data_IF_096510455159
#
_entry.id   IF_096510455159
#
_cell.length_a   1.000
_cell.length_b   1.000
_cell.length_c   1.000
_cell.angle_alpha   90.00
_cell.angle_beta   90.00
_cell.angle_gamma   90.00
#
_symmetry.space_group_name_H-M   'P 1'
#
loop_
_entity.id
_entity.type
_entity.pdbx_description
1 polymer ?
#
# COMPACT_ATOMS: atom_id res chain seq x y z
N UNK A 1 9.27 24.35 -7.75
CA UNK A 1 8.66 23.88 -6.94
C UNK A 1 9.17 22.43 -6.94
N UNK A 2 9.58 21.74 -6.80
CA UNK A 2 10.91 20.28 -6.46
C UNK A 2 11.82 20.55 -5.83
N UNK A 3 12.32 21.48 -6.10
CA UNK A 3 13.59 21.80 -5.56
C UNK A 3 13.43 22.15 -4.35
N UNK A 4 12.34 23.16 -4.34
CA UNK A 4 12.10 23.73 -2.78
C UNK A 4 11.81 22.62 -1.94
N UNK A 5 11.13 21.33 -2.01
CA UNK A 5 10.37 20.47 -0.97
C UNK A 5 12.13 19.54 -1.03
N UNK A 6 12.70 19.60 -2.05
CA UNK A 6 14.19 18.78 -1.31
C UNK A 6 14.42 19.57 -0.68
N UNK A 7 14.97 20.82 -1.17
CA UNK A 7 15.62 21.51 0.35
C UNK A 7 14.92 21.47 1.73
N UNK A 8 13.69 21.46 1.97
CA UNK A 8 12.93 21.29 2.96
C UNK A 8 13.10 19.60 3.32
N UNK A 9 12.92 18.75 2.67
CA UNK A 9 13.63 17.22 3.31
C UNK A 9 14.95 17.38 3.32
N UNK A 10 15.51 17.86 2.88
CA UNK A 10 16.94 17.72 2.99
C UNK A 10 17.29 18.91 4.72
N UNK A 11 17.06 19.62 4.32
CA UNK A 11 17.23 20.19 6.17
C UNK A 11 16.42 19.27 7.02
N UNK A 12 15.43 18.70 6.86
CA UNK A 12 14.32 17.84 8.16
C UNK A 12 15.53 16.56 8.22
N UNK A 13 15.80 16.02 7.20
CA UNK A 13 16.18 14.13 7.31
C UNK A 13 17.23 14.40 7.03
N UNK A 14 18.33 15.45 6.23
CA UNK A 14 19.80 15.29 6.50
C UNK A 14 20.41 15.26 7.41
N UNK A 15 20.29 15.97 8.12
CA UNK A 15 21.01 15.37 9.47
C UNK A 15 21.16 14.04 9.69
N UNK A 16 19.61 13.20 9.60
CA UNK A 16 19.44 12.03 9.94
C UNK A 16 19.98 10.60 9.23
N UNK A 17 20.05 11.23 7.43
CA UNK A 17 20.64 10.86 6.57
C UNK A 17 21.88 10.14 6.60
N UNK A 18 22.76 11.40 7.25
CA UNK A 18 24.34 11.47 7.24
C UNK A 18 24.61 10.52 8.87
N UNK A 19 24.28 11.12 9.63
CA UNK A 19 24.59 10.37 10.80
C UNK A 19 23.95 8.58 11.18
N UNK A 20 23.04 8.41 10.71
CA UNK A 20 22.38 6.81 10.88
C UNK A 20 23.05 6.05 10.09
N UNK A 21 22.87 4.69 10.08
CA UNK A 21 22.97 3.77 8.97
C UNK A 21 21.48 3.39 8.13
N UNK A 22 21.68 3.77 7.00
CA UNK A 22 21.06 3.86 5.69
C UNK A 22 19.86 2.79 6.39
N UNK A 23 19.77 1.69 6.67
CA UNK A 23 18.70 0.77 7.16
C UNK A 23 17.98 1.27 8.09
N UNK A 24 18.18 2.07 9.61
CA UNK A 24 17.09 2.64 10.21
C UNK A 24 16.93 3.79 9.56
N UNK A 25 17.37 4.68 8.98
CA UNK A 25 16.59 5.27 8.34
C UNK A 25 15.64 5.34 7.28
N UNK A 26 15.52 4.63 6.61
CA UNK A 26 14.42 4.26 5.34
C UNK A 26 13.52 2.72 6.33
N UNK A 27 13.74 3.04 7.33
CA UNK A 27 12.64 1.84 8.25
C UNK A 27 12.30 3.13 8.81
N UNK A 28 12.58 3.93 9.26
CA UNK A 28 12.14 5.51 9.83
C UNK A 28 11.16 6.04 9.01
N UNK A 29 11.88 6.17 8.03
CA UNK A 29 10.77 6.83 6.65
C UNK A 29 10.05 5.96 6.23
N UNK A 30 10.10 4.87 6.16
CA UNK A 30 8.97 3.64 5.72
C UNK A 30 7.75 3.83 6.89
N UNK A 31 7.43 3.77 8.14
CA UNK A 31 7.14 4.65 9.60
C UNK A 31 6.39 5.72 9.30
N UNK A 32 6.85 6.68 8.65
CA UNK A 32 6.21 8.70 8.70
C UNK A 32 5.78 8.19 7.33
N UNK A 33 6.05 7.30 6.18
CA UNK A 33 4.89 7.30 5.03
C UNK A 33 4.04 6.74 4.91
N UNK A 34 3.99 5.45 5.49
CA UNK A 34 3.02 4.61 5.93
C UNK A 34 2.16 4.98 7.12
N UNK A 35 2.22 5.63 7.84
CA UNK A 35 1.46 6.38 9.00
C UNK A 35 0.93 7.68 8.17
N UNK A 36 1.64 8.56 7.43
CA UNK A 36 0.92 9.07 7.14
C UNK A 36 -0.10 8.53 5.80
N UNK A 37 0.24 7.75 5.10
CA UNK A 37 -0.69 7.01 4.37
C UNK A 37 -1.78 6.63 4.61
N UNK A 38 -1.87 5.51 6.11
CA UNK A 38 -2.83 5.16 6.67
C UNK A 38 -3.55 6.65 7.19
N UNK A 39 -3.33 7.32 7.60
CA UNK A 39 -4.13 8.74 8.03
C UNK A 39 -4.79 9.12 6.98
N UNK A 40 -4.06 9.36 5.67
CA UNK A 40 -5.01 9.89 4.43
C UNK A 40 -5.88 8.54 4.04
N UNK A 41 -5.82 7.31 4.40
CA UNK A 41 -6.95 6.59 4.18
C UNK A 41 -7.85 6.36 5.13
N UNK A 42 -7.41 6.52 6.08
CA UNK A 42 -8.72 6.73 7.13
C UNK A 42 -9.75 7.62 6.68
N UNK A 43 -9.01 8.88 6.61
CA UNK A 43 -9.68 10.03 6.70
C UNK A 43 -10.84 9.98 5.10
N UNK A 44 -9.74 9.60 4.12
CA UNK A 44 -10.83 9.47 2.82
C UNK A 44 -11.63 8.49 2.84
N UNK A 45 -11.43 6.97 3.46
CA UNK A 45 -12.51 6.22 3.51
C UNK A 45 -13.44 5.57 4.71
N UNK A 46 -14.65 5.59 3.98
CA UNK A 46 -16.10 5.67 4.91
C UNK A 46 -16.09 4.06 4.93
N UNK A 47 -15.51 3.80 6.44
CA UNK A 47 -15.17 2.06 7.01
C UNK A 47 -16.57 1.89 7.55
N UNK A 48 -17.59 2.70 7.98
CA UNK A 48 -19.10 1.80 8.05
C UNK A 48 -19.48 1.45 6.51
N UNK A 49 -19.92 2.70 5.38
CA UNK A 49 -19.99 1.67 4.38
C UNK A 49 -19.22 0.40 3.90
N UNK A 50 -17.82 0.71 4.60
CA UNK A 50 -17.28 -0.89 4.40
C UNK A 50 -17.57 -2.38 5.09
N UNK A 51 -17.99 -1.84 5.91
CA UNK A 51 -18.39 -3.08 7.10
C UNK A 51 -19.58 -3.26 6.83
N UNK A 52 -20.82 -2.56 6.41
CA UNK A 52 -21.56 -2.39 6.21
C UNK A 52 -21.85 -3.79 4.74
N UNK A 53 -20.87 -3.29 3.75
CA UNK A 53 -20.85 -4.24 2.46
C UNK A 53 -20.43 -5.16 2.54
N UNK A 54 -19.81 -4.95 3.45
CA UNK A 54 -18.98 -7.00 3.79
C UNK A 54 -19.90 -7.80 4.54
N UNK A 55 -20.98 -6.98 5.22
CA UNK A 55 -22.17 -8.18 6.22
C UNK A 55 -23.00 -8.35 4.43
N UNK A 56 -23.42 -7.53 4.06
CA UNK A 56 -23.88 -7.61 2.64
C UNK A 56 -23.75 -8.59 1.82
N UNK A 57 -22.38 -8.28 1.43
CA UNK A 57 -21.53 -9.67 0.66
C UNK A 57 -21.62 -11.01 1.27
N UNK A 58 -21.37 -10.77 2.63
CA UNK A 58 -21.70 -12.71 3.51
C UNK A 58 -23.07 -12.62 3.17
N UNK A 59 -24.33 -12.04 3.19
CA UNK A 59 -25.47 -12.56 3.44
C UNK A 59 -26.02 -12.73 1.81
N UNK A 60 -25.60 -11.90 0.91
CA UNK A 60 -26.07 -12.58 -0.93
C UNK A 60 -25.31 -13.60 -1.01
N UNK A 61 -24.16 -13.96 -0.41
CA UNK A 61 -23.30 -15.00 -0.98
C UNK A 61 -23.73 -16.42 -0.32
N UNK A 62 -24.75 -16.16 0.83
CA UNK A 62 -25.34 -17.01 1.54
C UNK A 62 -26.83 -17.52 0.73
N UNK A 63 -27.45 -16.60 0.17
CA UNK A 63 -28.71 -16.65 -0.37
C UNK A 63 -28.46 -17.51 -1.51
N UNK A 64 -27.21 -16.82 -1.93
CA UNK A 64 -27.26 -17.44 -3.62
C UNK A 64 -26.86 -18.88 -3.58
N UNK A 65 -25.74 -19.39 -2.47
CA UNK A 65 -25.69 -21.00 -2.08
C UNK A 65 -26.61 -21.68 -1.77
N UNK A 66 -27.85 -20.96 -1.28
CA UNK A 66 -29.15 -21.75 -0.67
C UNK A 66 -29.92 -21.92 -1.78
N UNK A 67 -30.23 -20.89 -2.79
CA UNK A 67 -30.60 -20.74 -3.65
C UNK A 67 -30.07 -22.02 -5.19
N UNK A 68 -29.19 -22.26 -5.72
CA UNK A 68 -28.63 -23.06 -6.09
C UNK A 68 -28.59 -24.47 -5.84
N UNK A 69 -29.08 -24.92 -4.01
CA UNK A 69 -29.24 -25.60 -3.61
C UNK A 69 -30.55 -26.12 -4.05
N UNK A 70 -31.23 -25.29 -3.63
CA UNK A 70 -33.09 -25.01 -3.73
C UNK A 70 -33.44 -25.73 -5.30
N UNK A 71 -32.71 -25.19 -6.24
CA UNK A 71 -32.99 -25.26 -7.47
C UNK A 71 -34.37 -23.99 -8.30
N UNK A 72 -34.49 -22.93 -7.45
CA UNK A 72 -35.20 -22.24 -7.39
C UNK A 72 -34.74 -20.87 -7.98
N UNK A 73 -35.33 -21.42 -9.46
CA UNK A 73 -35.43 -20.18 -10.31
C UNK A 73 -35.71 -18.54 -10.01
N UNK A 74 -36.48 -18.51 -9.39
CA UNK A 74 -37.33 -17.09 -9.09
C UNK A 74 -35.82 -16.18 -7.56
N UNK A 75 -35.38 -17.05 -6.43
CA UNK A 75 -34.64 -17.23 -5.81
C UNK A 75 -33.49 -16.89 -6.25
N UNK A 76 -32.85 -17.73 -7.23
CA UNK A 76 -31.91 -17.51 -7.75
C UNK A 76 -32.09 -15.91 -8.69
N UNK A 77 -32.68 -15.72 -9.33
CA UNK A 77 -33.15 -14.29 -10.30
C UNK A 77 -32.71 -13.00 -9.17
N UNK A 78 -33.42 -13.54 -8.44
CA UNK A 78 -33.66 -12.07 -7.03
C UNK A 78 -32.11 -12.29 -6.05
N UNK A 79 -31.41 -13.29 -5.84
CA UNK A 79 -30.05 -13.66 -5.43
C UNK A 79 -29.05 -12.89 -6.33
N UNK A 80 -28.99 -13.07 -7.79
CA UNK A 80 -28.63 -12.57 -8.78
C UNK A 80 -28.52 -10.51 -8.89
N UNK A 81 -29.69 -10.34 -9.12
CA UNK A 81 -30.34 -9.16 -8.72
C UNK A 81 -29.69 -8.22 -7.73
N UNK A 82 -29.31 -8.93 -6.12
CA UNK A 82 -28.79 -8.35 -5.31
C UNK A 82 -27.19 -8.84 -5.45
N UNK A 83 -26.57 -9.30 -6.13
CA UNK A 83 -25.30 -9.51 -6.30
C UNK A 83 -24.82 -8.04 -7.25
N UNK A 84 -25.31 -8.32 -8.09
CA UNK A 84 -25.41 -6.91 -9.36
C UNK A 84 -25.61 -6.01 -8.52
N UNK A 85 -26.47 -5.31 -7.51
CA UNK A 85 -26.53 -4.35 -6.56
C UNK A 85 -25.27 -4.10 -5.42
N UNK A 86 -24.93 -5.05 -5.53
CA UNK A 86 -23.11 -5.15 -4.71
C UNK A 86 -22.47 -4.89 -5.34
N UNK A 87 -22.26 -4.99 -6.61
CA UNK A 87 -20.92 -4.77 -7.51
C UNK A 87 -21.36 -3.42 -7.72
N UNK A 88 -22.41 -3.23 -8.10
CA UNK A 88 -22.63 -1.10 -7.76
C UNK A 88 -21.95 -0.72 -6.60
N UNK A 89 -22.89 -1.08 -5.71
CA UNK A 89 -21.94 -0.44 -4.13
C UNK A 89 -20.36 -0.48 -3.97
N UNK A 90 -19.95 -1.62 -4.55
CA UNK A 90 -18.48 -1.77 -4.34
C UNK A 90 -17.64 -1.07 -5.36
N UNK A 91 -18.34 -0.74 -6.69
CA UNK A 91 -17.63 0.33 -7.80
C UNK A 91 -17.62 1.80 -7.45
N UNK A 92 -18.65 1.90 -6.56
CA UNK A 92 -18.69 3.32 -5.59
C UNK A 92 -17.81 3.28 -4.86
N UNK A 93 -16.97 2.53 -3.47
CA UNK A 93 -16.32 2.28 -3.61
C UNK A 93 -15.36 2.51 -3.72
N UNK A 94 -15.14 1.57 -4.72
CA UNK A 94 -13.73 1.72 -5.24
C UNK A 94 -13.34 3.24 -6.05
N UNK A 95 -14.51 3.95 -6.47
CA UNK A 95 -13.83 5.17 -7.01
C UNK A 95 -13.72 6.20 -5.98
N UNK A 96 -14.45 5.84 -4.78
CA UNK A 96 -13.83 6.69 -3.36
C UNK A 96 -12.50 6.53 -2.85
N UNK A 97 -11.85 5.02 -3.37
CA UNK A 97 -10.60 4.65 -2.45
C UNK A 97 -9.35 5.26 -4.08
N UNK A 98 -9.61 5.45 -5.18
CA UNK A 98 -9.23 5.84 -6.20
C UNK A 98 -8.74 7.38 -5.88
N UNK A 99 -9.68 8.15 -5.22
CA UNK A 99 -9.12 9.57 -5.06
C UNK A 99 -7.90 9.74 -4.16
N UNK A 100 -7.75 8.80 -2.86
CA UNK A 100 -6.21 8.97 -2.18
C UNK A 100 -5.68 8.26 -2.67
N UNK A 101 -5.51 6.98 -3.57
CA UNK A 101 -4.62 6.59 -4.46
C UNK A 101 -3.89 7.65 -5.59
N UNK A 102 -4.88 8.61 -6.22
CA UNK A 102 -4.09 9.58 -7.10
C UNK A 102 -3.63 10.47 -6.40
N UNK A 103 -4.11 10.82 -5.45
CA UNK A 103 -3.40 12.15 -4.43
C UNK A 103 -2.09 11.74 -3.54
N UNK A 104 -1.77 10.63 -3.49
CA UNK A 104 -1.23 10.04 -2.71
C UNK A 104 0.13 9.31 -3.58
N UNK A 105 -0.23 9.16 -5.00
CA UNK A 105 0.70 9.03 -5.69
C UNK A 105 2.20 10.11 -6.52
N UNK A 106 1.80 11.03 -6.76
CA UNK A 106 2.78 12.12 -6.73
C UNK A 106 3.88 12.54 -5.56
N UNK A 107 3.03 12.25 -4.30
CA UNK A 107 3.88 12.51 -3.40
C UNK A 107 4.73 11.07 -2.84
N UNK A 108 4.07 10.37 -3.15
CA UNK A 108 5.19 8.87 -3.85
C UNK A 108 6.19 9.40 -4.63
N UNK A 109 6.28 9.33 -5.61
CA UNK A 109 7.00 10.07 -6.45
C UNK A 109 7.68 10.72 -6.22
N UNK A 110 7.55 12.11 -5.39
CA UNK A 110 8.45 12.56 -5.38
C UNK A 110 9.39 12.44 -4.36
N UNK A 111 9.03 11.62 -3.07
CA UNK A 111 9.96 11.39 -1.84
C UNK A 111 10.48 10.17 -2.38
N UNK A 112 10.50 9.33 -3.40
CA UNK A 112 11.25 8.40 -3.28
C UNK A 112 12.56 8.78 -4.85
N UNK A 113 11.91 9.80 -6.05
CA UNK A 113 13.06 11.16 -6.72
C UNK A 113 13.63 11.34 -5.29
N UNK A 114 13.50 12.02 -4.12
CA UNK A 114 14.25 12.71 -3.55
C UNK A 114 14.84 11.79 -2.75
N UNK A 115 14.85 10.13 -2.38
CA UNK A 115 15.37 9.24 -1.81
C UNK A 115 16.31 8.48 -2.50
N UNK A 116 16.44 9.00 -3.82
CA UNK A 116 17.26 8.14 -4.61
C UNK A 116 18.41 9.19 -4.32
N UNK A 117 18.26 10.33 -4.60
CA UNK A 117 19.74 10.78 -4.63
C UNK A 117 20.74 10.91 -3.75
N UNK A 118 20.30 10.16 -2.41
CA UNK A 118 20.53 9.65 -1.07
C UNK A 118 21.28 8.08 -1.29
N UNK A 119 20.35 7.39 -1.81
CA UNK A 119 21.04 5.61 -1.91
C UNK A 119 20.37 4.86 -2.86
N UNK A 120 20.45 5.37 -4.18
CA UNK A 120 20.39 4.61 -5.32
C UNK A 120 21.21 3.29 -5.36
N UNK A 121 22.82 3.20 -5.20
CA UNK A 121 23.23 2.19 -5.18
C UNK A 121 24.03 2.05 -4.01
N UNK A 122 22.84 2.36 -2.85
CA UNK A 122 23.43 1.35 -1.50
C UNK A 122 22.67 0.45 -1.41
N UNK A 123 23.67 -0.74 -1.68
CA UNK A 123 22.86 -2.00 -0.98
C UNK A 123 22.78 -2.08 0.74
N UNK A 124 21.11 -2.00 1.35
CA UNK A 124 20.46 -1.57 2.35
C UNK A 124 20.82 -3.35 3.39
N UNK A 125 20.50 -4.62 2.39
CA UNK A 125 20.95 -5.61 3.07
C UNK A 125 21.09 -6.69 2.09
N UNK A 126 21.76 -7.56 2.46
CA UNK A 126 22.44 -8.59 1.28
C UNK A 126 22.24 -9.84 1.70
N UNK A 127 21.33 -10.48 0.72
CA UNK A 127 20.64 -12.16 0.94
C UNK A 127 21.89 -12.93 0.26
N UNK A 128 21.72 -14.05 0.87
CA UNK A 128 22.95 -14.90 0.43
C UNK A 128 22.31 -15.71 -0.79
N UNK A 129 21.50 -15.17 -1.64
CA UNK A 129 20.97 -15.76 -2.99
C UNK A 129 20.66 -14.41 -3.50
N UNK A 130 21.03 -15.27 -4.93
CA UNK A 130 20.22 -13.86 -6.26
C UNK A 130 18.55 -14.14 -6.18
N UNK A 131 17.92 -12.88 -6.15
CA UNK A 131 16.20 -12.65 -6.16
C UNK A 131 16.05 -11.86 -7.06
N UNK A 132 14.83 -12.44 -7.72
CA UNK A 132 14.73 -11.92 -9.16
C UNK A 132 13.49 -11.05 -8.95
N UNK A 133 13.00 -10.24 -7.83
CA UNK A 133 12.55 -9.61 -7.45
C UNK A 133 13.46 -8.28 -6.75
N UNK A 134 14.87 -8.65 -6.44
CA UNK A 134 15.40 -7.24 -6.35
C UNK A 134 16.19 -6.74 -7.52
N UNK A 135 16.39 -7.64 -8.56
CA UNK A 135 16.88 -7.15 -9.70
C UNK A 135 15.60 -6.35 -10.24
N UNK A 136 14.78 -6.83 -10.44
CA UNK A 136 13.40 -6.10 -10.52
C UNK A 136 12.95 -4.73 -10.50
N UNK A 137 13.40 -4.99 -8.83
CA UNK A 137 13.47 -2.92 -7.88
C UNK A 137 14.33 -1.92 -8.83
N UNK A 138 15.76 -2.72 -8.95
CA UNK A 138 16.53 -2.17 -9.38
C UNK A 138 16.43 -1.36 -10.66
N UNK A 139 16.25 -2.12 -11.87
CA UNK A 139 15.24 -1.92 -12.76
C UNK A 139 14.69 -0.90 -12.57
N UNK A 140 13.78 -0.57 -12.12
CA UNK A 140 12.83 0.30 -11.90
C UNK A 140 13.24 1.98 -11.65
N UNK A 141 14.26 1.85 -11.19
CA UNK A 141 15.04 3.34 -10.89
C UNK A 141 16.50 3.11 -11.26
N UNK A 142 17.04 2.25 -12.48
CA UNK A 142 17.96 1.92 -13.30
C UNK A 142 19.40 1.90 -11.98
N UNK A 143 19.42 1.20 -11.42
CA UNK A 143 20.68 0.82 -10.42
C UNK A 143 21.28 -0.12 -10.40
N UNK A 144 22.72 0.11 -10.57
CA UNK A 144 23.53 -0.76 -10.44
C UNK A 144 24.30 -2.38 -9.52
N UNK A 145 23.20 -2.15 -8.73
CA UNK A 145 23.10 -3.04 -8.16
C UNK A 145 23.14 -4.85 -8.12
N UNK A 146 23.36 -5.40 -7.78
CA UNK A 146 23.21 -6.94 -7.78
C UNK A 146 22.19 -7.65 -7.50
N UNK A 147 21.61 -8.18 -7.92
CA UNK A 147 20.20 -9.52 -7.44
C UNK A 147 20.12 -9.89 -6.17
N UNK A 148 21.36 -9.92 -5.46
CA UNK A 148 21.68 -10.17 -3.82
C UNK A 148 21.91 -8.99 -2.99
N UNK A 149 21.55 -7.70 -3.41
CA UNK A 149 21.79 -6.75 -2.34
C UNK A 149 20.42 -5.99 -2.68
N UNK A 150 19.61 -5.81 -1.62
CA UNK A 150 18.44 -4.97 -1.88
C UNK A 150 18.71 -4.05 -1.31
N UNK A 151 18.21 -2.93 -2.54
CA UNK A 151 18.21 -1.61 -2.10
C UNK A 151 17.22 -0.30 -1.63
N UNK A 152 17.42 0.61 -1.11
CA UNK A 152 16.46 1.13 -0.65
C UNK A 152 15.20 1.08 -1.09
N UNK A 153 14.62 0.92 -2.36
CA UNK A 153 13.22 1.00 -2.34
C UNK A 153 12.74 -0.31 -1.92
N UNK A 154 13.31 -1.63 -2.31
CA UNK A 154 12.45 -3.21 -1.53
C UNK A 154 13.10 -3.30 -0.02
N UNK A 155 13.66 -2.23 0.54
CA UNK A 155 13.94 -2.25 2.13
C UNK A 155 12.54 -1.48 2.39
N UNK A 156 12.53 -0.54 1.87
CA UNK A 156 11.02 0.26 2.39
C UNK A 156 9.70 -0.36 1.96
N UNK A 157 9.27 -1.17 0.99
CA UNK A 157 8.41 -2.53 0.77
C UNK A 157 8.45 -3.24 1.98
N UNK A 158 9.35 -3.91 2.19
CA UNK A 158 9.64 -4.61 3.09
C UNK A 158 9.29 -4.12 5.16
N UNK A 159 9.79 -2.92 4.96
CA UNK A 159 9.41 -2.74 6.10
C UNK A 159 8.22 -1.80 6.84
N UNK A 160 7.66 -1.80 5.65
CA UNK A 160 5.95 -1.20 5.42
C UNK A 160 5.27 -2.12 5.44
N UNK A 161 5.54 -3.30 4.75
CA UNK A 161 4.60 -4.38 5.09
C UNK A 161 4.44 -4.55 6.43
N UNK A 162 5.77 -5.01 6.54
CA UNK A 162 6.02 -5.49 8.51
C UNK A 162 5.05 -4.56 9.57
N UNK A 163 5.54 -3.51 9.60
CA UNK A 163 4.50 -2.17 9.94
C UNK A 163 3.48 -2.48 9.85
N UNK A 164 2.88 -2.39 8.52
CA UNK A 164 1.45 -2.53 8.62
C UNK A 164 0.97 -3.64 8.95
N UNK A 165 1.66 -4.99 8.72
CA UNK A 165 0.60 -5.88 9.32
C UNK A 165 1.06 -5.45 11.17
N UNK A 166 1.86 -5.03 12.09
CA UNK A 166 1.61 -4.42 13.53
C UNK A 166 0.57 -3.90 13.32
N UNK A 167 0.79 -2.56 13.02
CA UNK A 167 -0.41 -1.35 13.03
C UNK A 167 -1.90 -1.96 12.72
N UNK A 168 -2.08 -3.19 11.87
CA UNK A 168 -3.72 -3.46 11.95
C UNK A 168 -4.22 -4.16 12.80
N UNK A 169 -3.28 -4.93 13.34
CA UNK A 169 -3.46 -5.88 14.70
C UNK A 169 -3.38 -4.99 15.72
N UNK A 170 -3.16 -3.83 16.05
CA UNK A 170 -3.15 -3.03 17.36
C UNK A 170 -4.64 -1.71 16.78
N UNK A 171 -4.65 -1.83 15.71
CA UNK A 171 -6.16 -1.19 15.56
C UNK A 171 -7.11 -1.83 15.27
N UNK A 172 -7.06 -2.92 15.89
CA UNK A 172 -8.34 -4.14 15.42
C UNK A 172 -9.41 -4.06 13.78
N UNK A 173 -8.18 -3.47 13.18
CA UNK A 173 -8.44 -3.81 11.53
C UNK A 173 -8.34 -4.74 10.93
N UNK A 174 -7.56 -5.72 11.99
CA UNK A 174 -7.58 -7.42 11.02
C UNK A 174 -8.66 -8.44 11.37
#
# INVERSE_FOLDING_TARGET
MIEGIYQFLDKVFGPFMMNYHPLWVITFMGFIIGGFYTLLYYFFTDIEKQKKLQKLAKEVQKEMREAQKSGDEKKLRKAQQKQLELMKMQGELMKQQMVPMFLTMPIFWIFFSWLRRWYTEVAIAKAPFNFFLFDWFHKMYHSALSGSELGYFGWYILSSYVIGMVLRKLLDMG
#
